data_IF_397847488748
#
_entry.id   IF_397847488748
#
_cell.length_a   1.000
_cell.length_b   1.000
_cell.length_c   1.000
_cell.angle_alpha   90.00
_cell.angle_beta   90.00
_cell.angle_gamma   90.00
#
_symmetry.space_group_name_H-M   'P 1'
#
loop_
_entity.id
_entity.type
_entity.pdbx_description
1 polymer ?
#
# COMPACT_ATOMS: atom_id res chain seq x y z
N UNK A 1 -24.09 -3.22 7.28
CA UNK A 1 -23.73 -2.00 7.01
C UNK A 1 -22.49 -2.21 5.86
N UNK A 2 -22.53 -1.72 5.09
CA UNK A 2 -21.85 -1.47 3.75
C UNK A 2 -21.14 -0.26 3.73
N UNK A 3 -19.62 -0.46 4.19
CA UNK A 3 -18.49 0.68 4.43
C UNK A 3 -19.03 1.79 2.91
N UNK A 4 -18.68 2.85 3.06
CA UNK A 4 -18.89 4.08 2.39
C UNK A 4 -18.39 3.83 0.89
N UNK A 5 -17.20 3.23 1.04
CA UNK A 5 -16.34 3.52 0.04
C UNK A 5 -17.05 2.44 -1.02
N UNK A 6 -17.62 1.19 -0.70
CA UNK A 6 -17.42 0.13 -1.06
C UNK A 6 -19.69 0.15 -2.26
N UNK A 7 -20.45 1.09 -1.33
CA UNK A 7 -22.20 2.07 -2.36
C UNK A 7 -20.85 2.78 -2.82
N UNK A 8 -19.96 3.42 -3.00
CA UNK A 8 -19.74 4.74 -3.93
C UNK A 8 -19.29 3.90 -5.52
N UNK A 9 -18.66 2.84 -4.91
CA UNK A 9 -17.83 1.68 -6.46
C UNK A 9 -19.30 1.20 -7.13
N UNK A 10 -20.07 0.75 -6.02
CA UNK A 10 -21.53 0.15 -6.61
C UNK A 10 -22.25 0.99 -7.78
N UNK A 11 -22.37 1.93 -6.71
CA UNK A 11 -23.21 2.83 -7.30
C UNK A 11 -22.25 3.79 -9.00
N UNK A 12 -21.04 3.66 -8.91
CA UNK A 12 -20.62 4.33 -10.04
C UNK A 12 -20.48 2.85 -11.25
N UNK A 13 -21.09 1.78 -11.03
CA UNK A 13 -21.14 1.26 -12.50
C UNK A 13 -22.43 0.70 -12.47
N UNK A 14 -23.31 1.09 -11.72
CA UNK A 14 -24.96 1.34 -11.69
C UNK A 14 -25.31 1.97 -12.54
N UNK A 15 -24.84 3.49 -12.41
CA UNK A 15 -25.37 4.58 -12.81
C UNK A 15 -24.53 4.52 -14.37
N UNK A 16 -23.71 3.57 -14.88
CA UNK A 16 -23.34 3.32 -16.15
C UNK A 16 -23.97 2.25 -16.88
N UNK A 17 -25.10 1.36 -15.93
CA UNK A 17 -25.67 0.46 -16.57
C UNK A 17 -25.66 -0.88 -16.24
N UNK A 18 -24.37 -0.92 -15.56
CA UNK A 18 -24.32 -2.49 -15.11
C UNK A 18 -25.79 -2.68 -14.13
N UNK A 19 -26.01 -4.27 -14.33
CA UNK A 19 -27.05 -5.08 -13.53
C UNK A 19 -26.40 -5.22 -11.81
N UNK A 20 -27.16 -4.71 -10.68
CA UNK A 20 -26.47 -4.69 -9.42
C UNK A 20 -26.11 -6.34 -9.61
N UNK A 21 -27.25 -6.77 -9.80
CA UNK A 21 -27.42 -8.77 -9.55
C UNK A 21 -25.58 -8.60 -10.51
N UNK A 22 -24.96 -8.42 -11.05
CA UNK A 22 -23.98 -8.77 -12.15
C UNK A 22 -22.48 -8.05 -11.28
N UNK A 23 -22.67 -7.60 -10.11
CA UNK A 23 -21.56 -7.11 -9.21
C UNK A 23 -21.62 -8.11 -8.43
N UNK A 24 -19.82 -7.93 -8.25
CA UNK A 24 -19.69 -8.67 -7.07
C UNK A 24 -18.56 -8.57 -6.08
N UNK A 25 -18.45 -7.56 -4.68
CA UNK A 25 -17.48 -7.50 -4.18
C UNK A 25 -16.47 -8.41 -3.74
N UNK A 26 -15.28 -8.35 -4.28
CA UNK A 26 -14.32 -9.15 -3.84
C UNK A 26 -13.90 -9.11 -2.08
N UNK A 27 -13.79 -7.65 -1.37
CA UNK A 27 -13.62 -7.33 -0.28
C UNK A 27 -11.83 -7.25 -0.02
N UNK A 28 -11.48 -7.68 0.59
CA UNK A 28 -9.86 -7.77 0.63
C UNK A 28 -9.14 -9.12 -0.06
N UNK A 29 -7.69 -8.73 -0.56
CA UNK A 29 -7.32 -9.68 -1.30
C UNK A 29 -6.81 -11.05 -0.28
N UNK A 30 -6.70 -11.99 -0.99
CA UNK A 30 -5.92 -13.45 -0.15
C UNK A 30 -4.17 -13.42 -1.01
N UNK A 31 -3.63 -14.08 -0.01
CA UNK A 31 -2.30 -13.84 -0.62
C UNK A 31 -1.74 -15.40 -0.49
N UNK A 32 -1.68 -16.26 -1.20
CA UNK A 32 -1.17 -17.57 -1.54
C UNK A 32 0.30 -17.99 -0.93
N UNK A 33 0.15 -17.93 -0.26
CA UNK A 33 1.69 -18.88 0.86
C UNK A 33 2.03 -20.21 0.20
N UNK A 34 2.97 -20.35 -0.29
CA UNK A 34 2.99 -22.10 0.19
C UNK A 34 3.47 -22.81 1.16
N UNK A 35 3.15 -24.08 1.28
CA UNK A 35 3.09 -24.38 2.14
C UNK A 35 2.14 -23.73 3.42
N UNK A 36 1.36 -22.69 3.37
CA UNK A 36 0.63 -22.16 4.68
C UNK A 36 1.74 -21.53 5.90
N UNK A 37 3.32 -21.47 5.82
CA UNK A 37 4.27 -20.84 6.63
C UNK A 37 3.82 -19.61 6.86
N UNK A 38 3.37 -19.60 8.58
CA UNK A 38 3.11 -18.15 8.97
C UNK A 38 4.39 -17.81 9.69
N UNK A 39 4.90 -16.78 9.49
CA UNK A 39 5.56 -15.86 9.87
C UNK A 39 5.06 -15.00 10.63
N UNK A 40 5.20 -14.95 11.40
CA UNK A 40 4.98 -13.96 13.27
C UNK A 40 5.98 -13.09 12.94
N UNK A 41 4.66 -11.63 12.65
CA UNK A 41 5.63 -10.58 12.41
C UNK A 41 6.34 -10.44 13.80
N UNK A 42 7.45 -9.55 14.29
CA UNK A 42 7.81 -9.00 15.63
C UNK A 42 7.62 -7.21 15.62
N UNK A 43 7.37 -7.35 16.85
CA UNK A 43 7.13 -5.60 16.88
C UNK A 43 8.62 -5.03 16.69
N UNK A 44 8.12 -3.98 15.69
CA UNK A 44 9.40 -2.87 15.86
C UNK A 44 8.35 -1.51 15.40
N UNK A 45 9.06 -0.74 16.15
CA UNK A 45 8.29 0.99 15.62
C UNK A 45 8.85 1.35 14.22
N UNK A 46 8.92 0.58 13.19
CA UNK A 46 9.15 0.70 11.85
C UNK A 46 7.65 0.66 11.12
N UNK A 47 7.84 1.35 9.63
CA UNK A 47 6.80 1.68 8.87
C UNK A 47 7.16 0.92 7.10
N UNK A 48 6.99 0.03 6.79
CA UNK A 48 7.47 -0.87 5.50
C UNK A 48 5.99 -0.50 4.48
N UNK A 49 7.15 0.07 3.26
CA UNK A 49 6.06 0.45 2.27
C UNK A 49 6.96 -0.70 0.99
N UNK A 50 5.63 -1.10 0.40
CA UNK A 50 6.28 -2.69 -0.73
C UNK A 50 5.64 -2.31 -1.72
N UNK A 51 6.26 -1.55 -3.10
CA UNK A 51 5.38 -1.27 -3.62
C UNK A 51 6.43 -0.65 -5.45
N UNK A 52 5.84 0.15 -6.45
CA UNK A 52 6.77 1.20 -6.93
C UNK A 52 6.58 2.64 -6.68
N UNK A 53 8.48 1.96 -6.10
CA UNK A 53 8.72 3.63 -5.57
C UNK A 53 9.51 4.98 -6.38
N UNK A 54 8.56 4.80 -7.80
CA UNK A 54 8.62 5.69 -8.73
C UNK A 54 8.38 7.01 -8.18
N UNK A 55 8.64 7.51 -7.82
CA UNK A 55 8.44 9.34 -6.62
C UNK A 55 7.04 10.05 -8.13
N UNK A 56 7.11 9.88 -8.86
CA UNK A 56 6.27 10.05 -10.62
C UNK A 56 4.92 9.37 -9.59
N UNK A 57 4.71 8.40 -9.48
CA UNK A 57 3.64 7.50 -8.81
C UNK A 57 3.41 8.11 -7.88
N UNK A 58 4.38 7.81 -6.63
CA UNK A 58 4.03 7.25 -5.29
C UNK A 58 4.73 8.78 -4.72
N UNK A 59 4.02 9.99 -4.48
CA UNK A 59 4.60 11.57 -4.51
C UNK A 59 4.74 10.91 -3.12
N UNK A 60 3.74 11.11 -2.45
CA UNK A 60 4.15 11.37 -1.07
C UNK A 60 5.85 10.84 -0.18
N UNK A 61 6.57 9.77 -1.17
CA UNK A 61 7.84 9.52 -1.00
C UNK A 61 8.74 10.57 -1.11
N UNK A 62 8.27 11.84 -1.55
CA UNK A 62 9.08 12.94 -1.47
C UNK A 62 9.70 13.62 -0.37
N UNK A 63 8.63 13.43 0.65
CA UNK A 63 8.14 14.09 1.67
C UNK A 63 9.01 12.98 2.98
N UNK A 64 8.71 11.58 2.70
CA UNK A 64 8.79 10.73 3.74
C UNK A 64 9.57 10.81 5.24
N UNK A 65 11.45 11.93 4.30
CA UNK A 65 12.26 11.51 5.46
C UNK A 65 11.83 12.98 6.47
N UNK A 66 10.29 13.71 6.30
CA UNK A 66 10.05 14.81 7.04
C UNK A 66 9.10 14.22 8.49
N UNK A 67 8.81 12.68 8.25
CA UNK A 67 8.33 12.47 9.30
C UNK A 67 8.97 11.45 10.57
N UNK A 68 9.05 12.00 11.45
CA UNK A 68 9.42 11.17 12.55
C UNK A 68 9.36 9.72 12.92
N UNK A 69 9.50 8.83 11.84
CA UNK A 69 9.42 7.19 11.94
C UNK A 69 10.30 6.61 11.32
N UNK A 70 10.98 5.67 11.39
CA UNK A 70 11.50 4.60 10.58
C UNK A 70 11.20 4.13 9.31
N UNK A 71 11.53 4.01 8.23
CA UNK A 71 10.43 3.54 7.14
C UNK A 71 11.84 2.44 6.54
N UNK A 72 10.99 1.47 6.49
CA UNK A 72 11.71 0.43 5.17
C UNK A 72 10.97 0.25 4.00
N UNK A 73 11.74 0.24 2.61
CA UNK A 73 11.28 0.32 1.46
C UNK A 73 11.44 -1.06 0.69
N UNK A 74 10.52 -1.12 -0.04
CA UNK A 74 10.77 -2.44 -1.08
C UNK A 74 10.00 -1.86 -2.13
N UNK A 75 10.84 -2.56 -3.19
CA UNK A 75 10.62 -2.35 -4.90
C UNK A 75 11.29 -1.30 -5.43
N UNK A 76 10.47 -1.41 -6.86
CA UNK A 76 11.55 -0.90 -7.98
C UNK A 76 11.44 1.01 -7.99
N UNK A 77 12.53 1.02 -8.88
CA UNK A 77 12.47 2.69 -9.39
C UNK A 77 12.61 3.80 -7.84
N UNK A 78 13.50 3.37 -7.04
CA UNK A 78 13.67 4.16 -5.87
C UNK A 78 14.93 4.72 -6.25
N UNK A 79 14.95 6.11 -6.40
CA UNK A 79 15.76 7.55 -6.93
C UNK A 79 15.99 8.45 -5.80
N UNK A 80 15.39 8.24 -4.78
CA UNK A 80 16.12 9.54 -3.51
C UNK A 80 16.76 9.89 -3.39
N UNK A 81 17.35 10.81 -2.40
CA UNK A 81 18.53 10.70 -1.40
C UNK A 81 18.48 9.78 -0.24
N UNK A 82 19.45 9.27 0.39
CA UNK A 82 19.64 8.81 1.47
C UNK A 82 18.66 9.92 2.54
N UNK A 83 17.55 9.70 3.27
CA UNK A 83 17.21 9.99 4.13
C UNK A 83 17.28 9.29 5.59
N UNK A 84 17.99 9.91 6.37
CA UNK A 84 18.26 9.47 7.75
C UNK A 84 17.51 8.60 8.40
N UNK A 85 16.01 7.99 8.35
CA UNK A 85 15.18 7.74 8.53
C UNK A 85 14.48 6.59 7.70
N UNK A 86 15.06 6.48 6.84
CA UNK A 86 14.98 5.80 4.97
C UNK A 86 15.40 4.47 5.04
N UNK A 87 15.10 2.91 5.22
CA UNK A 87 16.00 2.11 4.57
C UNK A 87 15.60 1.61 3.52
N UNK A 88 16.46 1.06 2.60
CA UNK A 88 15.55 0.24 0.97
C UNK A 88 16.05 -0.69 0.84
N UNK A 89 15.93 -1.76 0.93
CA UNK A 89 15.90 -3.09 0.94
C UNK A 89 16.34 -3.93 -0.24
N UNK A 90 16.04 -3.29 -1.66
CA UNK A 90 15.38 -3.40 -2.54
C UNK A 90 14.36 -4.25 -2.82
N UNK A 91 14.28 -4.74 -4.14
CA UNK A 91 13.31 -5.34 -4.92
C UNK A 91 13.28 -6.48 -4.80
N UNK A 92 11.88 -7.04 -4.29
CA UNK A 92 12.05 -8.38 -4.49
C UNK A 92 10.49 -9.29 -5.20
N UNK A 93 10.90 -10.51 -5.95
CA UNK A 93 9.41 -11.18 -6.38
C UNK A 93 8.25 -10.90 -5.37
N UNK A 94 7.05 -10.25 -6.05
CA UNK A 94 5.71 -10.65 -5.10
C UNK A 94 5.30 -11.69 -4.05
N UNK A 95 5.99 -12.64 -4.45
CA UNK A 95 6.10 -14.43 -3.77
C UNK A 95 7.12 -14.64 -2.83
N UNK A 96 8.05 -13.35 -2.62
CA UNK A 96 9.21 -13.19 -1.57
C UNK A 96 8.96 -12.04 -0.39
N UNK A 97 7.88 -11.17 -1.19
CA UNK A 97 7.52 -9.94 -0.41
C UNK A 97 7.29 -10.13 1.41
N UNK A 98 5.96 -11.03 1.26
CA UNK A 98 5.75 -11.61 2.65
C UNK A 98 6.80 -11.91 3.57
N UNK A 99 7.97 -12.88 3.29
CA UNK A 99 9.10 -13.02 3.59
C UNK A 99 10.16 -11.68 4.13
N UNK A 100 9.89 -10.79 4.00
CA UNK A 100 10.39 -9.58 3.92
C UNK A 100 9.88 -8.71 5.25
N UNK A 101 8.46 -8.23 4.85
CA UNK A 101 7.92 -7.84 5.88
C UNK A 101 7.15 -9.24 7.19
N UNK A 102 8.42 -8.83 7.79
CA UNK A 102 8.71 -9.36 9.12
C UNK A 102 8.59 -8.61 10.55
N UNK A 103 8.57 -7.53 10.51
CA UNK A 103 8.43 -6.93 11.23
C UNK A 103 8.03 -5.52 11.04
N UNK A 104 7.28 -4.64 12.18
CA UNK A 104 6.70 -3.22 12.04
C UNK A 104 5.54 -3.08 11.75
N UNK A 105 4.94 -2.15 10.81
CA UNK A 105 3.74 -2.17 10.04
C UNK A 105 3.59 -1.76 8.99
N UNK A 106 2.79 -2.26 8.22
CA UNK A 106 2.37 -1.91 6.81
C UNK A 106 1.79 -0.76 6.31
N UNK A 107 2.34 -0.19 5.08
CA UNK A 107 1.76 1.24 5.17
C UNK A 107 0.80 0.85 3.65
N UNK A 108 -0.84 0.96 3.75
CA UNK A 108 -1.15 1.33 2.17
C UNK A 108 -1.11 3.04 2.53
N UNK A 109 -0.84 3.35 1.15
CA UNK A 109 -1.44 4.82 1.24
C UNK A 109 -0.97 5.36 -0.12
N UNK A 110 -2.04 6.35 -0.64
CA UNK A 110 -2.13 7.05 -2.00
C UNK A 110 -2.12 8.16 -1.91
N UNK A 111 -1.07 8.77 -2.13
CA UNK A 111 -1.63 10.52 -1.91
C UNK A 111 -0.54 11.51 -2.31
N UNK A 112 -0.17 12.41 -2.77
CA UNK A 112 0.10 13.28 -3.58
C UNK A 112 1.45 13.98 -2.50
N UNK A 113 1.12 14.19 -1.26
CA UNK A 113 2.19 14.29 0.19
C UNK A 113 1.74 13.77 1.46
N UNK A 114 2.13 13.86 2.53
CA UNK A 114 1.95 13.29 3.66
C UNK A 114 0.97 13.52 4.51
N UNK A 115 0.64 14.65 3.97
CA UNK A 115 -0.54 14.78 5.29
C UNK A 115 -1.88 14.81 4.75
N UNK A 116 -2.22 14.52 3.48
CA UNK A 116 -3.68 13.92 2.76
C UNK A 116 -3.49 12.66 1.74
N UNK A 117 -4.86 12.16 2.15
CA UNK A 117 -4.68 11.21 0.91
C UNK A 117 -6.09 11.42 -0.56
N UNK A 118 -4.84 11.95 -1.32
CA UNK A 118 -5.23 12.93 -2.09
C UNK A 118 -5.56 12.11 -3.49
N UNK A 119 -5.74 12.98 -4.74
CA UNK A 119 -5.40 12.31 -6.01
C UNK A 119 -6.28 11.20 -6.68
N UNK A 120 -6.27 10.28 -7.85
CA UNK A 120 -6.83 10.04 -8.30
C UNK A 120 -7.61 8.64 -7.90
N UNK A 121 -6.45 7.57 -6.62
CA UNK A 121 -7.02 6.89 -6.13
C UNK A 121 -6.94 6.61 -4.56
N UNK A 122 -6.32 7.81 -4.23
CA UNK A 122 -6.26 8.37 -2.86
C UNK A 122 -7.28 8.64 -1.77
N UNK A 123 -8.60 9.58 -2.70
CA UNK A 123 -10.16 9.54 -2.29
C UNK A 123 -10.84 8.88 -2.05
N UNK A 124 -10.45 7.24 -2.29
CA UNK A 124 -10.97 6.41 -1.76
C UNK A 124 -10.84 5.42 -0.55
N UNK A 125 -9.27 5.95 0.01
CA UNK A 125 -8.84 5.60 1.04
C UNK A 125 -9.24 5.83 2.41
#
# INVERSE_FOLDING_TARGET
MLDRSQRFHENFFEDRGVDPKKLVTLKIFDYLIPNGEINHAKFERSVSVAGNLDVSKTQYLKDIGKIDAKFNLYGLNFTLDAYKNVEYHGAFPADEIPNQLNSGFGLIWDGSGIETCDGAFGNYL
#
